data_IF_719793735136
#
_entry.id   IF_719793735136
#
_cell.length_a   1.000
_cell.length_b   1.000
_cell.length_c   1.000
_cell.angle_alpha   90.00
_cell.angle_beta   90.00
_cell.angle_gamma   90.00
#
_symmetry.space_group_name_H-M   'P 1'
#
loop_
_entity.id
_entity.type
_entity.pdbx_description
1 polymer ?
#
# COMPACT_ATOMS: atom_id res chain seq x y z
N UNK A 1 6.32 -22.86 -13.42
CA UNK A 1 5.24 -21.81 -14.09
C UNK A 1 4.97 -20.82 -12.74
N UNK A 2 5.37 -19.90 -12.15
CA UNK A 2 4.48 -18.78 -11.22
C UNK A 2 3.83 -17.73 -11.46
N UNK A 3 2.58 -17.23 -11.08
CA UNK A 3 1.95 -16.69 -10.57
C UNK A 3 1.84 -14.86 -9.77
N UNK A 4 2.05 -14.29 -10.23
CA UNK A 4 2.26 -13.09 -9.02
C UNK A 4 0.55 -12.34 -9.53
N UNK A 5 0.20 -12.28 -8.02
CA UNK A 5 -1.38 -11.89 -7.66
C UNK A 5 -0.99 -10.36 -7.72
N UNK A 6 -1.76 -9.32 -7.77
CA UNK A 6 -1.66 -8.17 -6.93
C UNK A 6 -3.00 -8.29 -6.74
N UNK A 7 -3.90 -8.87 -6.51
CA UNK A 7 -5.20 -8.74 -6.41
C UNK A 7 -5.29 -9.92 -5.40
N UNK A 8 -6.67 -10.64 -4.41
CA UNK A 8 -7.00 -11.38 -3.73
C UNK A 8 -7.51 -12.98 -4.95
N UNK A 9 -6.25 -13.97 -5.00
CA UNK A 9 -7.04 -14.84 -5.90
C UNK A 9 -8.40 -15.33 -4.78
N UNK A 10 -9.42 -16.03 -5.65
CA UNK A 10 -10.30 -17.07 -5.18
C UNK A 10 -10.07 -18.46 -4.68
N UNK A 11 -10.53 -18.73 -3.11
CA UNK A 11 -9.83 -19.99 -2.88
C UNK A 11 -9.75 -20.90 -4.03
N UNK A 12 -11.19 -21.33 -4.40
CA UNK A 12 -11.60 -22.69 -5.95
C UNK A 12 -9.98 -22.39 -6.93
N UNK A 13 -9.26 -20.74 -7.21
CA UNK A 13 -8.06 -20.79 -8.06
C UNK A 13 -6.65 -21.08 -7.35
N UNK A 14 -6.50 -20.88 -5.98
CA UNK A 14 -5.90 -21.31 -5.43
C UNK A 14 -5.34 -22.46 -5.37
N UNK A 15 -6.68 -23.59 -4.91
CA UNK A 15 -6.80 -24.88 -5.22
C UNK A 15 -6.52 -25.64 -6.50
N UNK A 16 -7.04 -25.01 -7.33
CA UNK A 16 -7.00 -25.12 -8.85
C UNK A 16 -5.70 -25.37 -9.59
N UNK A 17 -4.69 -24.27 -8.79
CA UNK A 17 -3.09 -24.01 -9.08
C UNK A 17 -2.32 -24.62 -8.31
N UNK A 18 -2.57 -25.10 -6.97
CA UNK A 18 -1.82 -26.59 -5.89
C UNK A 18 -2.35 -27.50 -6.89
N UNK A 19 -3.30 -28.17 -7.02
CA UNK A 19 -3.49 -29.14 -8.00
C UNK A 19 -2.41 -29.40 -9.36
N UNK A 20 -2.41 -28.46 -10.00
CA UNK A 20 -1.34 -28.32 -10.76
C UNK A 20 -0.20 -27.66 -10.54
N UNK A 21 0.15 -27.72 -9.45
CA UNK A 21 1.92 -27.13 -8.69
C UNK A 21 1.79 -25.97 -9.67
N UNK A 22 1.61 -25.44 -9.12
CA UNK A 22 1.64 -23.52 -10.08
C UNK A 22 1.66 -22.80 -8.96
N UNK A 23 3.19 -22.44 -8.21
CA UNK A 23 3.18 -21.13 -7.34
C UNK A 23 2.53 -20.11 -7.41
N UNK A 24 2.08 -19.73 -6.80
CA UNK A 24 1.07 -18.48 -6.44
C UNK A 24 1.36 -17.61 -5.74
N UNK A 25 2.26 -16.16 -5.62
CA UNK A 25 2.75 -15.42 -4.76
C UNK A 25 1.77 -14.23 -4.77
N UNK A 26 1.96 -13.79 -3.36
CA UNK A 26 0.88 -12.38 -3.40
C UNK A 26 2.32 -11.32 -3.56
N UNK A 27 1.67 -10.36 -4.54
CA UNK A 27 2.38 -9.10 -4.86
C UNK A 27 2.03 -7.85 -3.98
N UNK A 28 2.22 -6.95 -3.50
CA UNK A 28 2.31 -5.72 -2.72
C UNK A 28 1.29 -5.68 -1.42
N UNK A 29 0.61 -7.45 -1.46
CA UNK A 29 -0.03 -7.93 0.09
C UNK A 29 0.49 -8.47 0.91
N UNK A 30 0.46 -8.95 1.94
CA UNK A 30 0.70 -9.97 2.48
C UNK A 30 -1.06 -10.38 3.16
N UNK A 31 -1.62 -11.22 2.38
CA UNK A 31 -2.95 -12.36 2.49
C UNK A 31 -2.54 -13.53 3.30
N UNK A 32 -2.72 -13.76 4.30
CA UNK A 32 -2.50 -15.10 4.86
C UNK A 32 -3.62 -16.41 4.63
N UNK A 33 -3.17 -16.60 3.59
CA UNK A 33 -3.80 -18.23 3.00
C UNK A 33 -2.76 -19.02 2.67
N UNK A 34 -2.86 -20.64 3.02
CA UNK A 34 -2.59 -21.27 2.77
C UNK A 34 -1.81 -21.52 1.07
N UNK A 35 -0.52 -22.16 1.61
CA UNK A 35 0.35 -21.63 0.10
C UNK A 35 0.58 -20.71 -0.67
N UNK A 36 0.53 -19.78 0.04
CA UNK A 36 1.08 -18.48 -0.85
C UNK A 36 2.02 -17.85 -0.11
N UNK A 37 3.06 -17.69 -0.82
CA UNK A 37 4.54 -16.49 -0.55
C UNK A 37 3.69 -15.31 -0.81
N UNK A 38 4.45 -14.19 0.17
CA UNK A 38 4.05 -12.91 -0.15
C UNK A 38 5.17 -11.80 -0.30
N UNK A 39 4.91 -10.95 -1.34
CA UNK A 39 6.45 -10.34 -1.10
C UNK A 39 5.78 -8.71 -0.88
N UNK A 40 6.37 -7.85 -0.45
CA UNK A 40 5.20 -6.42 -0.21
C UNK A 40 6.26 -5.71 0.53
N UNK A 41 6.00 -4.57 0.16
CA UNK A 41 6.55 -3.04 1.19
C UNK A 41 6.01 -2.89 1.90
N UNK A 42 6.38 -2.62 3.01
CA UNK A 42 5.98 -1.74 4.68
C UNK A 42 5.36 -0.88 4.05
N UNK A 43 4.15 -0.54 2.98
CA UNK A 43 3.88 0.93 2.46
C UNK A 43 3.19 1.54 3.79
N UNK A 44 3.19 1.52 4.74
CA UNK A 44 2.67 2.30 6.08
C UNK A 44 3.72 2.93 6.55
N UNK A 45 4.81 2.45 6.70
CA UNK A 45 6.36 3.03 7.16
C UNK A 45 6.36 3.58 6.19
N UNK A 46 6.42 3.25 4.72
CA UNK A 46 7.11 3.95 3.69
C UNK A 46 6.58 5.29 3.67
N UNK A 47 5.39 5.39 3.94
CA UNK A 47 4.52 7.17 4.29
C UNK A 47 4.99 7.97 5.31
N UNK A 48 4.70 7.02 6.02
CA UNK A 48 6.00 7.63 7.46
C UNK A 48 6.80 8.42 7.53
N UNK A 49 7.66 7.78 6.50
CA UNK A 49 9.13 8.08 6.61
C UNK A 49 9.09 9.14 5.38
N UNK A 50 8.37 9.59 4.19
CA UNK A 50 8.25 10.78 3.80
C UNK A 50 7.54 11.33 4.68
N UNK A 51 6.74 11.53 5.60
CA UNK A 51 6.66 12.41 6.63
C UNK A 51 7.48 12.84 7.32
N UNK A 52 8.34 12.18 8.05
CA UNK A 52 9.60 12.19 8.87
C UNK A 52 10.25 13.49 7.94
N UNK A 53 10.46 12.91 6.51
CA UNK A 53 11.72 13.48 6.49
C UNK A 53 11.55 15.17 5.90
N UNK A 54 9.89 14.81 5.33
CA UNK A 54 9.44 16.69 5.18
C UNK A 54 9.38 17.38 6.07
N UNK A 55 9.07 16.79 7.62
CA UNK A 55 9.44 17.64 8.64
C UNK A 55 10.52 18.21 9.10
N UNK A 56 11.74 17.16 8.88
CA UNK A 56 13.03 17.07 9.19
C UNK A 56 13.68 18.24 8.26
N UNK A 57 13.36 18.12 7.15
CA UNK A 57 13.46 19.31 6.16
C UNK A 57 12.75 20.57 6.52
N UNK A 58 12.06 20.87 7.76
CA UNK A 58 11.22 21.79 8.01
C UNK A 58 9.90 22.41 7.13
N UNK A 59 9.68 21.62 6.23
CA UNK A 59 8.46 21.95 4.89
C UNK A 59 7.09 22.50 5.68
N UNK A 60 6.58 23.64 5.59
CA UNK A 60 5.38 23.87 6.54
C UNK A 60 4.39 23.41 5.56
N UNK A 61 4.00 23.76 4.26
CA UNK A 61 2.76 23.34 3.45
C UNK A 61 2.76 22.22 2.48
N UNK A 62 2.21 21.53 2.79
CA UNK A 62 2.53 20.12 2.01
C UNK A 62 1.21 19.53 1.33
N UNK A 63 1.20 19.43 0.07
CA UNK A 63 0.18 18.83 -0.93
C UNK A 63 0.74 17.06 -0.73
N UNK A 64 -1.06 16.53 -0.23
CA UNK A 64 -1.04 15.05 -0.76
C UNK A 64 -2.04 14.74 -1.94
N UNK A 65 -1.14 13.75 -2.57
CA UNK A 65 -2.41 13.82 -3.44
C UNK A 65 -2.38 11.92 -3.37
N UNK A 66 -3.76 11.62 -3.28
CA UNK A 66 -4.30 10.26 -3.10
C UNK A 66 -4.18 9.27 -4.20
N UNK A 67 -4.18 8.29 -3.91
CA UNK A 67 -4.48 7.44 -5.46
C UNK A 67 -5.90 6.49 -5.45
N UNK A 68 -6.32 5.64 -6.07
CA UNK A 68 -7.57 5.03 -6.09
C UNK A 68 -8.18 5.00 -4.89
N UNK A 69 -9.67 5.10 -4.43
CA UNK A 69 -10.19 4.31 -3.55
C UNK A 69 -10.07 3.37 -3.09
N UNK A 70 -9.82 2.23 -2.45
CA UNK A 70 -9.68 0.78 -1.54
C UNK A 70 -8.85 0.14 -2.71
N UNK A 71 -7.51 0.94 -3.25
CA UNK A 71 -5.86 0.98 -3.42
C UNK A 71 -5.45 0.58 -1.81
N UNK A 72 -5.49 -0.64 -1.57
CA UNK A 72 -4.79 -1.10 -0.42
C UNK A 72 -3.01 -0.61 0.07
N UNK A 73 -2.08 -0.30 -1.47
CA UNK A 73 -1.51 -0.03 -1.01
C UNK A 73 -1.42 1.68 -1.05
N UNK A 74 -2.34 2.36 -1.98
CA UNK A 74 -2.62 4.17 -1.61
C UNK A 74 -2.80 4.21 -0.02
N UNK A 75 -4.10 3.48 0.54
CA UNK A 75 -4.57 3.60 1.37
C UNK A 75 -3.56 3.39 2.72
N UNK A 76 -2.66 2.71 2.87
CA UNK A 76 -1.55 2.18 4.13
C UNK A 76 -0.90 3.09 3.57
N UNK A 77 0.21 4.00 1.98
CA UNK A 77 0.68 4.66 2.33
C UNK A 77 0.11 6.43 3.27
N UNK A 78 -0.82 6.48 3.04
CA UNK A 78 -1.61 7.85 2.78
C UNK A 78 -1.98 7.77 4.76
N UNK A 79 -2.71 6.46 5.30
CA UNK A 79 -2.56 6.18 6.12
C UNK A 79 -0.77 6.48 7.55
N UNK A 80 0.07 5.93 6.86
CA UNK A 80 1.27 6.02 7.03
C UNK A 80 1.66 7.72 7.69
N UNK A 81 1.46 7.94 6.50
CA UNK A 81 1.63 9.46 6.01
C UNK A 81 0.91 10.62 7.11
N UNK A 82 -0.26 10.43 7.08
CA UNK A 82 -1.51 11.20 7.72
C UNK A 82 -1.19 10.87 9.30
N UNK A 83 -0.64 9.71 9.56
CA UNK A 83 -1.03 9.51 11.04
C UNK A 83 0.75 9.80 11.59
N UNK A 84 1.43 10.43 10.90
CA UNK A 84 2.70 11.22 11.37
C UNK A 84 2.24 12.55 11.37
N UNK A 85 2.32 13.28 10.22
CA UNK A 85 1.98 14.89 10.27
C UNK A 85 0.60 15.34 11.37
N UNK A 86 -0.53 14.59 11.30
CA UNK A 86 -1.58 14.88 12.22
C UNK A 86 -1.23 15.35 13.78
N UNK A 87 0.22 15.32 13.86
CA UNK A 87 0.98 15.51 15.69
C UNK A 87 1.41 16.96 15.49
N UNK A 88 1.58 17.68 14.14
CA UNK A 88 2.57 18.28 13.77
C UNK A 88 1.78 19.63 13.38
N UNK A 89 1.79 20.80 14.59
CA UNK A 89 0.79 22.39 14.04
C UNK A 89 1.41 22.88 13.64
N UNK A 90 3.07 23.06 12.89
CA UNK A 90 3.80 23.78 11.94
C UNK A 90 3.37 23.14 10.81
N UNK A 91 2.69 22.41 10.51
CA UNK A 91 2.71 21.61 8.74
C UNK A 91 0.89 21.73 8.41
N UNK A 92 0.71 22.94 7.63
CA UNK A 92 -0.09 22.65 6.76
C UNK A 92 -0.59 21.66 6.04
N UNK A 93 -1.72 20.74 6.09
CA UNK A 93 -1.55 19.63 4.83
C UNK A 93 -2.83 20.29 4.13
N UNK A 94 -2.65 19.82 3.00
CA UNK A 94 -3.52 19.68 2.05
C UNK A 94 -3.91 18.68 1.41
N UNK A 95 -5.31 17.71 1.17
CA UNK A 95 -5.18 16.57 0.27
C UNK A 95 -6.23 16.51 -0.24
N UNK A 96 -5.47 15.91 -1.80
CA UNK A 96 -6.75 15.71 -2.84
C UNK A 96 -6.47 14.34 -3.37
N UNK A 97 -7.49 13.82 -3.81
CA UNK A 97 -8.32 12.38 -4.28
C UNK A 97 -7.83 12.42 -5.70
N UNK A 98 -7.17 12.25 -6.24
CA UNK A 98 -7.15 11.64 -8.39
C UNK A 98 -7.57 10.58 -8.26
N UNK A 99 -9.00 10.50 -8.96
CA UNK A 99 -9.29 9.37 -9.66
C UNK A 99 -8.51 9.44 -11.01
N UNK A 100 -7.49 8.46 -11.27
CA UNK A 100 -6.60 7.98 -12.43
C UNK A 100 -7.38 6.82 -13.01
N UNK A 101 -8.45 7.76 -13.78
CA UNK A 101 -8.91 6.72 -15.17
C UNK A 101 -7.50 6.50 -16.02
N UNK A 102 -6.83 5.12 -16.11
CA UNK A 102 -5.99 4.47 -16.94
C UNK A 102 -7.31 3.21 -18.03
#
# INVERSE_FOLDING_TARGET
>A
MQIFSATKPTDAFLENCNDKKIQVIAYNRNWKIPTTSSVACDHRYGGEMIAQYLDNNKHKNIGLIEGPKGSFVSDERCRGFKSYIKNLRHIKLKTEKRVFHI
#
